data_IF_295296445308
#
_entry.id   IF_295296445308
#
_cell.length_a   1.000
_cell.length_b   1.000
_cell.length_c   1.000
_cell.angle_alpha   90.00
_cell.angle_beta   90.00
_cell.angle_gamma   90.00
#
_symmetry.space_group_name_H-M   'P 1'
#
loop_
_entity.id
_entity.type
_entity.pdbx_description
1 polymer ?
#
# COMPACT_ATOMS: atom_id res chain seq x y z
N UNK A 1 -25.10 -18.46 11.70
CA UNK A 1 -23.87 -17.12 12.36
C UNK A 1 -22.76 -17.84 11.32
N UNK A 2 -22.30 -16.82 10.26
CA UNK A 2 -22.06 -17.42 8.81
C UNK A 2 -20.63 -17.14 8.80
N UNK A 3 -19.42 -17.96 8.51
CA UNK A 3 -18.36 -17.46 8.34
C UNK A 3 -17.71 -16.75 7.36
N UNK A 4 -17.22 -15.75 7.42
CA UNK A 4 -16.58 -14.50 6.56
C UNK A 4 -15.42 -15.86 6.21
N UNK A 5 -15.57 -16.22 5.12
CA UNK A 5 -14.30 -17.04 4.65
C UNK A 5 -13.82 -16.04 3.61
N UNK A 6 -12.79 -14.91 4.40
CA UNK A 6 -12.24 -13.80 3.01
C UNK A 6 -11.26 -15.10 2.31
N UNK A 7 -11.71 -15.45 1.39
CA UNK A 7 -10.57 -16.46 0.37
C UNK A 7 -10.13 -14.70 -0.60
N UNK A 8 -8.96 -15.19 -0.08
CA UNK A 8 -7.55 -14.31 -0.65
C UNK A 8 -6.81 -15.83 -1.39
N UNK A 9 -6.75 -15.33 -2.30
CA UNK A 9 -6.21 -16.86 -2.96
C UNK A 9 -5.32 -17.71 -2.66
N UNK A 10 -5.35 -18.82 -2.32
CA UNK A 10 -4.08 -19.90 -1.84
C UNK A 10 -2.92 -19.78 -2.41
N UNK A 11 -2.02 -18.68 -1.94
CA UNK A 11 -0.59 -19.28 -2.71
C UNK A 11 0.46 -20.02 -2.64
N UNK A 12 0.71 -21.21 -3.69
CA UNK A 12 1.34 -22.31 -3.45
C UNK A 12 2.01 -22.34 -2.69
N UNK A 13 2.70 -23.47 -1.72
CA UNK A 13 3.99 -23.86 -0.86
C UNK A 13 4.92 -23.98 -1.84
N UNK A 14 6.15 -23.22 -2.31
CA UNK A 14 6.97 -23.98 -2.90
C UNK A 14 8.64 -23.34 -2.57
N UNK A 15 9.44 -24.07 -1.74
CA UNK A 15 10.57 -24.72 -1.23
C UNK A 15 11.57 -23.74 -1.63
N UNK A 16 11.79 -22.92 -0.98
CA UNK A 16 13.51 -22.73 -0.94
C UNK A 16 14.20 -22.14 -2.33
N UNK A 17 14.22 -20.73 -2.56
CA UNK A 17 15.85 -20.47 -2.88
C UNK A 17 15.86 -19.10 -2.53
N UNK A 18 17.04 -18.54 -1.47
CA UNK A 18 17.25 -17.26 -1.57
C UNK A 18 17.45 -16.36 -2.11
N UNK A 19 16.87 -16.16 -3.08
CA UNK A 19 16.88 -15.03 -4.47
C UNK A 19 15.33 -14.11 -4.10
N UNK A 20 16.00 -12.95 -3.95
CA UNK A 20 14.21 -12.12 -3.45
C UNK A 20 13.54 -11.89 -5.21
N UNK A 21 12.40 -12.14 -4.77
CA UNK A 21 11.96 -12.25 -6.15
C UNK A 21 11.50 -10.93 -6.84
N UNK A 22 12.15 -11.18 -7.97
CA UNK A 22 12.51 -10.53 -9.13
C UNK A 22 11.29 -9.82 -9.61
N UNK A 23 11.13 -8.57 -9.29
CA UNK A 23 10.09 -7.69 -9.46
C UNK A 23 10.00 -7.62 -11.20
N UNK A 24 9.07 -8.27 -11.90
CA UNK A 24 8.83 -8.01 -13.13
C UNK A 24 8.01 -6.53 -13.51
N UNK A 25 8.14 -5.66 -14.53
CA UNK A 25 7.24 -4.75 -14.68
C UNK A 25 5.63 -4.99 -15.25
N UNK A 26 5.10 -4.57 -14.52
CA UNK A 26 3.96 -4.87 -14.91
C UNK A 26 3.29 -4.36 -16.24
N UNK A 27 2.06 -4.75 -17.02
CA UNK A 27 1.16 -4.01 -17.86
C UNK A 27 0.64 -3.00 -17.10
N UNK A 28 0.33 -2.08 -18.02
CA UNK A 28 -1.13 -1.42 -17.72
C UNK A 28 -1.78 -2.10 -17.81
N UNK A 29 -3.20 -1.70 -16.69
CA UNK A 29 -4.56 -2.58 -17.08
C UNK A 29 -5.67 -1.59 -16.13
N UNK A 30 -6.40 -0.57 -17.30
CA UNK A 30 -7.03 0.33 -16.78
C UNK A 30 -8.97 -0.52 -17.07
N UNK A 31 -8.87 -1.68 -16.57
CA UNK A 31 -10.22 -2.39 -16.69
C UNK A 31 -10.44 -1.17 -15.41
N UNK A 32 -11.90 -1.55 -15.45
CA UNK A 32 -12.50 -0.57 -14.41
C UNK A 32 -12.60 -2.17 -13.19
N UNK A 33 -12.60 -1.44 -11.61
CA UNK A 33 -12.85 -2.76 -10.54
C UNK A 33 -14.00 -3.06 -10.49
N UNK A 34 -14.74 -4.27 -10.88
CA UNK A 34 -15.96 -4.52 -10.04
C UNK A 34 -16.78 -3.86 -8.65
N UNK A 35 -17.75 -2.61 -9.01
CA UNK A 35 -18.26 -1.96 -8.57
C UNK A 35 -18.96 -2.60 -6.95
N UNK A 36 -19.22 -2.36 -5.76
CA UNK A 36 -19.51 -2.82 -4.76
C UNK A 36 -19.43 -1.47 -3.62
N UNK A 37 -21.28 -1.31 -3.43
CA UNK A 37 -21.35 -0.76 -2.72
C UNK A 37 -21.18 -0.80 -0.96
N UNK A 38 -20.49 -1.15 -1.10
CA UNK A 38 -19.74 -1.59 0.57
C UNK A 38 -18.49 -1.67 0.48
N UNK A 39 -17.95 -1.41 -0.59
CA UNK A 39 -16.50 -1.71 -0.88
C UNK A 39 -15.50 -0.52 -0.33
N UNK A 40 -14.45 0.01 0.12
CA UNK A 40 -13.29 0.80 0.33
C UNK A 40 -12.52 0.60 -0.94
N UNK A 41 -11.74 1.98 -0.82
CA UNK A 41 -10.68 1.96 -2.46
C UNK A 41 -9.26 2.38 -1.09
N UNK A 42 -8.20 1.34 -2.29
CA UNK A 42 -6.57 2.14 -1.61
C UNK A 42 -5.98 2.21 -2.84
N UNK A 43 -4.78 2.87 -2.79
CA UNK A 43 -4.09 3.34 -4.13
C UNK A 43 -2.38 2.44 -3.08
N UNK A 44 -2.00 1.60 -3.80
CA UNK A 44 -0.67 1.10 -3.29
C UNK A 44 0.27 1.63 -4.03
N UNK A 45 1.57 2.27 -3.92
CA UNK A 45 2.59 2.26 -4.97
C UNK A 45 3.48 1.84 -4.54
N UNK A 46 4.11 1.43 -5.41
CA UNK A 46 5.02 0.30 -5.16
C UNK A 46 6.19 0.77 -6.21
N UNK A 47 7.85 1.06 -5.41
CA UNK A 47 8.67 1.23 -6.24
C UNK A 47 9.90 1.03 -6.17
N UNK A 48 9.63 -0.80 -7.47
CA UNK A 48 10.86 -1.88 -7.35
C UNK A 48 12.47 -1.70 -7.00
N UNK A 49 12.46 -0.91 -7.45
CA UNK A 49 13.97 0.33 -7.85
C UNK A 49 14.57 0.79 -6.09
N UNK A 50 13.74 1.30 -5.59
CA UNK A 50 14.23 2.05 -4.07
C UNK A 50 13.30 0.88 -3.15
N UNK A 51 12.83 -0.37 -3.63
CA UNK A 51 12.24 -1.14 -2.37
C UNK A 51 11.01 -0.69 -1.95
N UNK A 52 10.40 0.40 -2.53
CA UNK A 52 9.34 0.99 -1.81
C UNK A 52 8.08 0.73 -1.90
N UNK A 53 7.28 0.40 -0.82
CA UNK A 53 5.78 0.42 -0.88
C UNK A 53 5.14 1.08 0.11
N UNK A 54 3.91 2.11 -0.46
CA UNK A 54 2.89 3.14 0.52
C UNK A 54 1.19 2.44 0.11
N UNK A 55 1.10 2.78 0.77
CA UNK A 55 -0.81 2.03 0.82
C UNK A 55 -1.57 4.08 1.18
N UNK A 56 -2.11 3.84 0.57
CA UNK A 56 -3.07 5.44 0.75
C UNK A 56 -4.59 5.13 0.70
N UNK A 57 -5.09 5.35 1.82
CA UNK A 57 -6.68 4.98 2.34
C UNK A 57 -7.15 3.98 3.60
N UNK A 58 -8.08 4.00 3.82
CA UNK A 58 -9.83 3.37 2.89
C UNK A 58 -9.98 4.87 2.72
N UNK A 59 -10.51 4.96 1.32
CA UNK A 59 -11.30 6.02 1.38
C UNK A 59 -12.88 5.34 0.68
N UNK A 60 -13.46 6.23 0.46
CA UNK A 60 -15.02 5.75 -0.01
C UNK A 60 -15.41 6.06 -1.44
N UNK A 61 -14.62 6.97 -2.25
CA UNK A 61 -14.52 7.19 -3.78
C UNK A 61 -13.10 7.06 -4.27
N UNK A 62 -13.05 6.47 -5.36
CA UNK A 62 -11.75 7.06 -5.95
C UNK A 62 -11.27 8.47 -6.08
N UNK A 63 -12.23 9.28 -6.80
CA UNK A 63 -11.46 10.36 -6.96
C UNK A 63 -10.81 11.30 -5.46
N UNK A 64 -10.56 10.57 -4.27
CA UNK A 64 -9.33 10.89 -2.91
C UNK A 64 -8.33 10.56 -3.36
N UNK A 65 -8.59 9.14 -4.46
CA UNK A 65 -6.90 8.70 -4.36
C UNK A 65 -6.73 9.60 -5.61
N UNK A 66 -7.01 10.40 -5.99
CA UNK A 66 -6.44 11.19 -7.51
C UNK A 66 -5.52 12.23 -6.63
N UNK A 67 -5.44 12.99 -6.09
CA UNK A 67 -4.40 13.80 -5.56
C UNK A 67 -2.80 13.39 -5.69
N UNK A 68 -2.67 11.62 -4.43
CA UNK A 68 -1.51 11.24 -4.64
C UNK A 68 -1.34 10.47 -6.04
N UNK A 69 -2.39 9.60 -6.81
CA UNK A 69 -1.96 9.67 -8.21
C UNK A 69 -1.31 10.96 -9.42
N UNK A 70 -1.92 11.86 -9.13
CA UNK A 70 -1.30 13.05 -9.63
C UNK A 70 -0.33 13.39 -9.40
N UNK A 71 0.59 13.34 -8.04
CA UNK A 71 1.47 13.96 -7.19
C UNK A 71 2.30 13.12 -8.50
N UNK A 72 2.64 11.69 -8.57
CA UNK A 72 3.42 10.56 -8.75
C UNK A 72 3.37 10.72 -10.67
N UNK A 73 2.73 10.95 -10.68
CA UNK A 73 2.62 11.24 -12.48
C UNK A 73 3.04 12.67 -12.89
N UNK A 74 2.63 13.68 -12.23
CA UNK A 74 3.20 14.98 -12.76
C UNK A 74 4.78 14.79 -13.13
N UNK A 75 5.68 13.95 -12.73
CA UNK A 75 6.95 14.12 -13.16
C UNK A 75 7.49 13.49 -14.49
N UNK A 76 6.24 12.40 -14.79
CA UNK A 76 6.07 12.03 -16.21
C UNK A 76 5.55 12.43 -17.30
N UNK A 77 6.15 12.83 -18.51
CA UNK A 77 4.85 13.62 -20.00
C UNK A 77 4.07 12.09 -20.24
N UNK A 78 4.75 11.18 -20.43
CA UNK A 78 4.54 9.84 -20.89
C UNK A 78 2.66 9.53 -19.77
N UNK A 79 3.31 9.94 -18.43
CA UNK A 79 2.00 9.43 -17.32
C UNK A 79 0.94 10.40 -17.30
N UNK A 80 1.40 11.82 -17.53
CA UNK A 80 0.44 12.79 -17.97
C UNK A 80 -0.40 12.66 -19.18
N UNK A 81 0.08 12.25 -19.97
CA UNK A 81 -0.55 12.31 -21.30
C UNK A 81 -1.80 10.61 -21.25
N UNK A 82 -1.06 9.56 -19.99
CA UNK A 82 -2.10 8.83 -20.18
C UNK A 82 -2.84 9.15 -19.26
N UNK A 83 -2.44 9.38 -18.08
CA UNK A 83 -3.84 9.60 -17.15
C UNK A 83 -5.15 10.63 -17.73
N UNK A 84 -4.51 11.78 -18.69
CA UNK A 84 -5.46 12.60 -19.30
C UNK A 84 -6.17 11.42 -20.44
N UNK A 85 -5.67 10.80 -20.51
CA UNK A 85 -6.49 10.01 -21.72
C UNK A 85 -7.32 8.97 -21.45
N UNK A 86 -7.28 8.42 -19.82
CA UNK A 86 -8.55 8.24 -19.37
C UNK A 86 -9.17 8.90 -18.67
N UNK A 87 -8.73 10.07 -17.69
CA UNK A 87 -10.23 10.95 -17.03
C UNK A 87 -10.85 11.55 -18.28
N UNK A 88 -10.33 11.93 -19.95
CA UNK A 88 -11.23 12.73 -20.91
C UNK A 88 -11.53 11.64 -21.87
N UNK A 89 -12.51 12.00 -22.22
CA UNK A 89 -13.43 11.14 -23.24
C UNK A 89 -12.27 11.75 -24.72
N UNK A 90 -12.43 10.46 -25.90
CA UNK A 90 -11.37 11.06 -27.11
C UNK A 90 -12.48 12.56 -27.49
N UNK A 91 -11.64 13.45 -27.96
CA UNK A 91 -12.17 15.24 -28.38
C UNK A 91 -13.20 14.85 -29.15
N UNK A 92 -14.34 15.56 -29.13
CA UNK A 92 -15.22 15.56 -30.66
C UNK A 92 -14.62 16.02 -32.11
N UNK A 93 -15.72 16.26 -32.66
CA UNK A 93 -15.40 17.23 -34.05
C UNK A 93 -14.95 18.32 -33.64
N UNK A 94 -15.10 18.93 -32.83
CA UNK A 94 -15.09 20.45 -32.50
C UNK A 94 -13.73 20.51 -31.32
N UNK A 95 -12.79 19.59 -31.01
CA UNK A 95 -11.91 19.37 -30.20
C UNK A 95 -12.15 19.39 -28.67
N UNK A 96 -13.40 19.34 -28.60
CA UNK A 96 -13.91 19.09 -27.31
C UNK A 96 -14.02 18.48 -26.45
N UNK A 97 -13.38 18.03 -25.42
CA UNK A 97 -13.09 16.42 -24.38
C UNK A 97 -13.87 17.16 -22.87
N UNK A 98 -14.70 15.76 -22.55
CA UNK A 98 -15.40 15.89 -21.56
C UNK A 98 -14.93 14.53 -20.54
N UNK A 99 -14.98 15.42 -19.34
CA UNK A 99 -14.40 14.37 -18.06
C UNK A 99 -15.28 12.82 -18.46
N UNK A 100 -14.75 11.77 -17.98
CA UNK A 100 -14.53 10.06 -18.41
C UNK A 100 -15.46 9.78 -16.61
N UNK A 101 -17.25 9.75 -16.45
CA UNK A 101 -17.78 9.28 -15.46
C UNK A 101 -16.80 8.37 -15.38
N UNK A 102 -16.97 7.26 -15.84
CA UNK A 102 -16.17 6.01 -15.57
C UNK A 102 -15.05 5.72 -15.06
N UNK A 103 -13.79 7.00 -15.51
CA UNK A 103 -12.92 6.86 -14.74
C UNK A 103 -13.13 7.44 -13.22
N UNK A 104 -13.43 8.50 -13.45
CA UNK A 104 -14.19 9.08 -11.56
C UNK A 104 -14.86 8.54 -10.79
N UNK A 105 -15.18 7.18 -11.11
CA UNK A 105 -16.37 5.95 -10.20
C UNK A 105 -15.51 4.95 -9.96
N UNK A 106 -14.75 4.60 -11.24
CA UNK A 106 -14.17 3.10 -10.96
C UNK A 106 -12.53 3.64 -10.83
N UNK A 107 -12.14 4.14 -11.61
CA UNK A 107 -10.43 4.60 -11.74
C UNK A 107 -9.85 3.36 -12.99
N UNK A 108 -9.00 2.79 -12.13
CA UNK A 108 -8.05 1.68 -13.14
C UNK A 108 -7.55 0.90 -12.04
N UNK A 109 -7.25 -0.42 -12.55
CA UNK A 109 -6.45 -1.55 -11.84
C UNK A 109 -4.83 -1.23 -11.27
N UNK A 110 -4.37 -0.83 -12.55
CA UNK A 110 -2.98 -0.58 -12.76
C UNK A 110 -2.52 0.44 -13.78
N UNK A 111 -1.79 1.41 -12.78
CA UNK A 111 -1.20 2.25 -13.69
C UNK A 111 0.60 2.43 -13.48
N UNK A 112 1.29 2.12 -14.52
CA UNK A 112 2.58 2.36 -14.43
C UNK A 112 3.03 3.58 -15.11
N UNK A 113 3.74 3.93 -14.13
CA UNK A 113 4.69 5.45 -14.07
C UNK A 113 5.96 5.55 -14.31
N UNK A 114 6.20 5.42 -16.01
CA UNK A 114 7.53 5.40 -16.30
C UNK A 114 8.26 6.75 -15.72
N UNK A 115 9.43 6.17 -15.44
CA UNK A 115 11.07 6.82 -14.81
C UNK A 115 12.14 6.62 -15.97
N UNK A 116 13.01 7.94 -15.43
CA UNK A 116 14.42 7.76 -15.92
C UNK A 116 15.01 6.06 -15.98
N UNK A 117 16.17 6.08 -16.62
CA UNK A 117 17.05 4.89 -16.64
C UNK A 117 16.32 3.51 -16.83
N UNK A 118 14.86 3.21 -16.91
CA UNK A 118 14.27 1.82 -17.26
C UNK A 118 13.74 1.98 -15.12
N UNK A 119 13.45 3.02 -14.69
CA UNK A 119 13.05 2.87 -13.72
C UNK A 119 11.25 2.83 -14.12
N UNK A 120 10.61 2.34 -13.18
CA UNK A 120 9.08 2.70 -12.88
C UNK A 120 8.79 2.57 -11.71
N UNK A 121 7.10 3.03 -11.50
CA UNK A 121 6.72 3.36 -10.45
C UNK A 121 5.34 2.40 -10.76
N UNK A 122 4.97 1.59 -9.92
CA UNK A 122 3.36 1.26 -9.95
C UNK A 122 2.36 1.95 -8.99
N UNK A 123 1.25 1.88 -9.79
CA UNK A 123 0.31 2.62 -8.91
C UNK A 123 -0.77 1.26 -9.50
N UNK A 124 -1.16 1.51 -7.63
CA UNK A 124 -2.53 -0.25 -8.08
C UNK A 124 -3.64 0.29 -7.13
N UNK A 125 -4.78 0.29 -7.49
CA UNK A 125 -5.81 0.66 -6.79
C UNK A 125 -7.01 -0.91 -6.24
N UNK A 126 -6.97 -0.84 -5.03
CA UNK A 126 -7.13 -1.62 -4.43
C UNK A 126 -8.51 -1.77 -4.01
N UNK A 127 -9.12 -2.58 -3.87
CA UNK A 127 -10.71 -2.75 -3.38
C UNK A 127 -10.59 -3.51 -2.19
N UNK A 128 -10.93 -3.46 -0.79
CA UNK A 128 -11.61 -4.37 0.06
C UNK A 128 -13.21 -4.07 0.25
N UNK A 129 -13.49 -5.17 0.35
CA UNK A 129 -15.19 -5.01 0.40
C UNK A 129 -15.45 -4.92 1.84
N UNK A 130 -15.65 -3.90 2.64
CA UNK A 130 -15.65 -3.97 4.31
C UNK A 130 -16.92 -2.90 4.79
N UNK A 131 -18.15 -3.00 4.76
CA UNK A 131 -18.87 -1.77 5.06
C UNK A 131 -18.99 -1.42 6.32
N UNK A 132 -18.28 -2.07 7.08
CA UNK A 132 -17.61 -1.16 8.85
C UNK A 132 -16.99 -0.47 8.38
N UNK A 133 -16.17 -0.62 8.09
CA UNK A 133 -14.86 0.96 7.71
C UNK A 133 -15.41 1.64 6.80
N UNK A 134 -16.39 1.10 5.62
CA UNK A 134 -16.94 2.32 4.91
C UNK A 134 -17.71 2.90 5.85
N UNK A 135 -18.83 2.16 6.66
CA UNK A 135 -19.46 3.58 7.13
C UNK A 135 -18.76 4.12 8.39
N UNK A 136 -17.62 3.76 8.84
CA UNK A 136 -16.50 4.29 10.05
C UNK A 136 -16.20 5.85 9.24
N UNK A 137 -15.76 5.79 7.70
CA UNK A 137 -15.92 6.73 7.33
C UNK A 137 -15.66 8.35 7.29
N UNK A 138 -15.24 9.27 7.32
CA UNK A 138 -14.17 9.56 6.91
C UNK A 138 -13.48 9.41 8.42
N UNK A 139 -13.88 9.18 9.62
CA UNK A 139 -13.42 8.64 10.86
C UNK A 139 -12.07 7.67 10.52
N UNK A 140 -11.11 7.99 11.44
CA UNK A 140 -9.74 7.14 11.46
C UNK A 140 -10.51 5.68 11.63
N UNK A 141 -9.25 4.38 11.08
CA UNK A 141 -9.00 3.31 11.40
C UNK A 141 -7.87 2.76 11.02
N UNK A 142 -7.77 1.54 11.66
CA UNK A 142 -6.33 0.85 11.35
C UNK A 142 -6.46 -0.27 10.42
N UNK A 143 -5.61 0.47 9.87
CA UNK A 143 -4.67 -0.40 8.26
C UNK A 143 -3.74 -0.91 8.79
N UNK A 144 -3.93 -2.21 8.18
CA UNK A 144 -2.54 -3.53 8.48
C UNK A 144 -1.91 -3.77 6.87
N UNK A 145 -0.48 -4.11 7.15
CA UNK A 145 0.31 -3.91 5.58
C UNK A 145 0.96 -5.20 6.13
N UNK A 146 1.21 -5.98 4.99
CA UNK A 146 2.37 -7.04 5.56
C UNK A 146 3.65 -6.70 4.37
N UNK A 147 4.67 -7.14 4.77
CA UNK A 147 6.22 -6.58 3.93
C UNK A 147 6.89 -8.19 4.31
N UNK A 148 7.83 -8.67 3.54
CA UNK A 148 8.53 -9.68 3.36
C UNK A 148 8.31 -10.72 2.85
N UNK A 149 9.84 -11.67 2.92
CA UNK A 149 10.72 -12.12 3.38
C UNK A 149 11.54 -11.09 3.01
N UNK A 150 12.34 -10.02 3.40
CA UNK A 150 13.42 -9.07 3.25
C UNK A 150 14.78 -9.50 3.62
N UNK A 151 15.37 -9.52 2.40
CA UNK A 151 16.24 -10.89 2.16
C UNK A 151 17.63 -9.26 2.40
N UNK A 152 18.94 -9.50 3.69
CA UNK A 152 19.65 -8.89 3.85
C UNK A 152 20.99 -9.40 3.29
N UNK A 153 21.64 -8.60 2.60
CA UNK A 153 22.93 -9.55 2.03
C UNK A 153 24.54 -9.06 2.80
N UNK A 154 24.73 -10.16 3.77
CA UNK A 154 26.01 -9.62 4.47
C UNK A 154 26.99 -9.76 3.63
N UNK A 155 27.34 -8.53 3.38
CA UNK A 155 28.94 -7.96 2.88
C UNK A 155 30.17 -8.66 3.68
N UNK A 156 30.88 -9.52 3.61
CA UNK A 156 32.00 -9.85 5.05
C UNK A 156 33.44 -9.79 5.37
N UNK A 157 33.59 -9.86 6.50
CA UNK A 157 35.27 -9.60 6.50
C UNK A 157 35.75 -8.43 7.56
N UNK A 158 35.35 -8.81 9.14
CA UNK A 158 35.65 -7.97 9.71
C UNK A 158 34.72 -6.89 10.53
N UNK A 159 34.39 -7.82 11.83
CA UNK A 159 33.78 -7.12 13.25
C UNK A 159 33.46 -5.83 12.92
N UNK A 160 32.60 -5.39 11.71
CA UNK A 160 31.29 -3.97 11.82
C UNK A 160 30.39 -5.30 10.40
N UNK A 161 29.12 -5.51 11.60
CA UNK A 161 27.80 -5.52 11.14
C UNK A 161 27.01 -4.43 10.46
N UNK A 162 28.16 -4.17 8.76
CA UNK A 162 26.62 -3.42 7.96
C UNK A 162 25.54 -4.28 7.70
N UNK A 163 24.39 -3.95 7.79
CA UNK A 163 23.15 -4.58 7.65
C UNK A 163 23.20 -4.21 6.36
N UNK A 164 22.84 -5.01 5.08
CA UNK A 164 23.16 -4.45 4.02
C UNK A 164 21.23 -3.76 3.67
N UNK A 165 21.69 -3.01 2.46
CA UNK A 165 20.45 -3.06 1.89
C UNK A 165 19.19 -3.83 2.00
N UNK A 166 17.99 -3.69 2.34
CA UNK A 166 16.88 -4.79 2.22
C UNK A 166 16.36 -4.84 0.94
N UNK A 167 15.99 -5.94 0.63
CA UNK A 167 15.60 -6.23 -0.61
C UNK A 167 14.41 -7.29 -0.58
N UNK A 168 13.47 -6.70 -1.41
CA UNK A 168 12.26 -7.59 -1.44
C UNK A 168 10.94 -7.23 -0.88
N UNK A 169 11.23 -5.81 -0.26
CA UNK A 169 10.26 -5.14 0.04
C UNK A 169 8.44 -4.66 -0.36
N UNK A 170 9.24 -4.01 -2.14
CA UNK A 170 8.43 -3.73 -2.82
C UNK A 170 7.27 -4.56 -3.10
N UNK A 171 8.05 -5.78 -3.49
CA UNK A 171 7.81 -7.36 -4.53
C UNK A 171 7.11 -8.07 -3.24
N UNK A 172 7.18 -8.32 -2.01
CA UNK A 172 6.01 -8.96 -1.51
C UNK A 172 5.40 -7.87 -0.21
N UNK A 173 5.18 -7.17 -0.36
CA UNK A 173 4.33 -6.25 0.75
C UNK A 173 3.10 -6.10 0.07
N UNK A 174 2.26 -5.90 0.81
CA UNK A 174 0.30 -6.48 0.83
C UNK A 174 -0.17 -5.68 1.53
N UNK A 175 -1.64 -5.25 1.22
CA UNK A 175 -2.67 -4.65 2.06
C UNK A 175 -3.23 -6.51 2.95
N UNK A 176 -3.60 -6.41 3.82
CA UNK A 176 -4.34 -7.15 4.71
C UNK A 176 -5.45 -6.57 4.89
N UNK A 177 -5.95 -5.49 5.49
CA UNK A 177 -7.05 -4.85 5.35
C UNK A 177 -7.07 -3.69 5.91
N UNK A 178 -8.47 -2.97 6.47
CA UNK A 178 -8.37 -2.46 7.33
C UNK A 178 -9.97 -2.52 8.87
N UNK A 179 -9.51 -2.00 9.96
CA UNK A 179 -10.55 -2.11 11.10
C UNK A 179 -10.76 -0.78 11.43
N UNK A 180 -12.35 -0.51 12.43
CA UNK A 180 -12.65 0.24 13.01
C UNK A 180 -12.40 -0.17 14.53
N UNK A 181 -11.79 -1.11 14.78
CA UNK A 181 -11.29 -1.67 15.92
C UNK A 181 -10.05 -2.05 15.86
N UNK A 182 -9.35 -1.80 17.25
CA UNK A 182 -7.73 -1.54 17.59
C UNK A 182 -7.80 -3.50 17.28
N UNK A 183 -8.83 -3.66 18.44
CA UNK A 183 -8.43 -5.33 18.96
C UNK A 183 -8.01 -6.09 17.83
N UNK A 184 -9.29 -5.81 16.65
CA UNK A 184 -9.42 -6.77 15.35
C UNK A 184 -8.07 -6.46 14.51
N UNK A 185 -7.75 -5.21 14.18
CA UNK A 185 -6.33 -4.91 13.69
C UNK A 185 -5.40 -5.43 14.26
N UNK A 186 -5.29 -5.92 15.61
CA UNK A 186 -4.17 -6.44 16.41
C UNK A 186 -4.25 -8.00 16.32
N UNK A 187 -5.08 -8.48 16.06
CA UNK A 187 -5.36 -9.76 15.69
C UNK A 187 -5.26 -10.02 14.61
N UNK A 188 -5.74 -9.39 13.64
CA UNK A 188 -5.78 -9.46 12.23
C UNK A 188 -3.98 -9.33 11.55
N UNK A 189 -3.06 -8.53 12.62
CA UNK A 189 -1.72 -7.98 12.16
C UNK A 189 -0.96 -9.22 12.82
N UNK A 190 -1.43 -9.99 13.79
CA UNK A 190 -0.71 -11.21 14.32
C UNK A 190 -1.02 -12.61 13.44
N UNK A 191 -2.17 -13.05 12.84
CA UNK A 191 -2.59 -13.66 11.38
C UNK A 191 -1.93 -13.54 10.73
N UNK A 192 -1.65 -12.35 9.96
CA UNK A 192 -0.33 -11.44 8.94
C UNK A 192 0.87 -12.49 9.01
N UNK A 193 0.86 -12.14 10.35
CA UNK A 193 2.40 -12.63 10.46
C UNK A 193 3.05 -13.94 10.78
N UNK A 194 1.76 -14.78 11.26
CA UNK A 194 2.02 -16.33 11.49
C UNK A 194 2.12 -16.62 9.79
N UNK A 195 1.12 -15.79 9.18
CA UNK A 195 1.29 -16.91 8.01
C UNK A 195 2.22 -16.31 6.98
N UNK A 196 2.99 -15.00 7.58
CA UNK A 196 4.38 -14.92 6.89
C UNK A 196 5.47 -15.30 7.28
N UNK A 197 5.31 -16.00 8.30
CA UNK A 197 6.59 -16.52 8.60
C UNK A 197 6.50 -18.64 8.82
N UNK A 198 5.25 -18.87 8.74
CA UNK A 198 4.38 -20.06 8.33
C UNK A 198 5.87 -20.85 7.56
N UNK A 199 6.68 -22.22 7.78
CA UNK A 199 7.18 -23.03 7.05
C UNK A 199 8.47 -22.25 7.38
N UNK A 200 8.65 -20.98 8.30
CA UNK A 200 10.59 -20.69 8.42
C UNK A 200 10.79 -21.30 9.65
N UNK A 201 11.98 -21.82 9.40
CA UNK A 201 12.82 -21.84 10.82
C UNK A 201 12.68 -21.49 12.08
N UNK A 202 13.32 -21.47 12.52
CA UNK A 202 14.04 -20.32 14.12
C UNK A 202 13.51 -18.82 13.91
N UNK A 203 12.77 -18.34 13.95
CA UNK A 203 12.44 -17.12 13.86
C UNK A 203 12.07 -16.19 15.46
N UNK A 204 13.06 -15.26 15.52
CA UNK A 204 12.99 -14.40 16.77
C UNK A 204 11.67 -13.59 16.65
N UNK A 205 10.59 -13.05 17.18
CA UNK A 205 9.47 -12.00 17.30
C UNK A 205 9.51 -11.28 17.78
N UNK A 206 9.50 -9.96 17.47
CA UNK A 206 9.05 -8.59 18.64
C UNK A 206 7.91 -7.87 18.28
N UNK A 207 6.87 -7.55 18.87
CA UNK A 207 5.51 -6.75 18.82
C UNK A 207 5.66 -5.69 19.61
N UNK A 208 5.69 -4.18 18.60
CA UNK A 208 5.62 -2.86 19.44
C UNK A 208 4.17 -2.11 19.19
N UNK A 209 3.70 -1.78 20.15
CA UNK A 209 2.18 -1.38 20.14
C UNK A 209 2.85 0.51 20.53
N UNK A 210 2.38 1.33 19.99
CA UNK A 210 2.17 2.07 20.26
C UNK A 210 0.93 3.00 21.68
N UNK A 211 1.08 3.83 22.07
CA UNK A 211 0.34 4.43 23.53
C UNK A 211 -1.16 4.11 22.77
N UNK A 212 -1.39 5.01 21.79
CA UNK A 212 -2.16 5.32 20.53
C UNK A 212 -2.40 4.13 19.51
N UNK A 213 -1.56 4.64 18.75
CA UNK A 213 -1.91 5.34 17.07
C UNK A 213 -1.29 4.18 16.18
N UNK A 214 -0.86 2.84 16.58
CA UNK A 214 -0.54 1.91 15.62
C UNK A 214 0.63 0.78 16.54
N UNK A 215 0.94 -0.28 15.67
CA UNK A 215 1.97 -0.65 15.93
C UNK A 215 2.64 -1.88 14.82
N UNK A 216 3.75 -2.18 15.54
CA UNK A 216 4.71 -3.09 14.18
C UNK A 216 4.72 -4.09 14.91
N UNK A 217 4.70 -5.32 14.13
CA UNK A 217 5.00 -7.03 14.35
C UNK A 217 6.76 -7.05 13.13
N UNK A 218 7.85 -7.38 14.17
CA UNK A 218 9.28 -7.93 13.03
C UNK A 218 8.90 -9.09 13.65
N UNK A 219 9.38 -10.08 12.37
CA UNK A 219 9.97 -11.27 12.20
C UNK A 219 11.55 -11.50 11.87
N UNK A 220 12.25 -11.82 12.32
CA UNK A 220 13.97 -11.83 12.42
C UNK A 220 14.19 -13.10 12.27
N UNK A 221 14.57 -13.80 11.29
CA UNK A 221 15.27 -15.15 10.73
C UNK A 221 16.97 -14.71 10.63
N UNK A 222 17.67 -15.54 9.87
CA UNK A 222 19.04 -15.61 9.91
C UNK A 222 19.88 -14.50 9.06
N UNK A 223 19.06 -14.21 7.71
CA UNK A 223 19.23 -13.53 6.94
C UNK A 223 18.18 -12.92 5.77
N UNK A 224 16.89 -13.16 6.70
CA UNK A 224 15.52 -12.39 6.22
C UNK A 224 14.76 -12.00 7.35
N UNK A 225 14.03 -10.92 7.19
CA UNK A 225 12.49 -10.06 8.31
C UNK A 225 11.59 -9.57 7.54
N UNK A 226 10.23 -10.02 8.31
CA UNK A 226 9.15 -9.62 7.73
C UNK A 226 8.69 -8.73 8.68
N UNK A 227 7.78 -7.98 8.16
CA UNK A 227 7.05 -6.83 9.52
C UNK A 227 5.90 -6.99 8.54
N UNK A 228 4.96 -6.66 9.61
CA UNK A 228 3.21 -6.50 9.75
C UNK A 228 3.40 -5.02 10.68
N UNK A 229 3.22 -3.86 9.88
CA UNK A 229 2.56 -2.23 10.42
C UNK A 229 1.22 -2.39 10.65
N UNK A 230 0.76 -2.08 11.75
CA UNK A 230 -0.67 -1.60 11.72
C UNK A 230 -0.58 0.42 11.91
N UNK A 231 -1.50 0.94 11.03
CA UNK A 231 -1.32 2.31 10.58
C UNK A 231 -2.62 2.79 11.39
N UNK A 232 -2.49 3.66 11.58
CA UNK A 232 -3.95 3.73 12.29
C UNK A 232 -3.89 5.74 11.83
N UNK A 233 -4.77 6.12 10.26
CA UNK A 233 -4.86 6.64 9.42
C UNK A 233 -5.85 7.81 10.02
N UNK A 234 -5.20 8.63 11.02
CA UNK A 234 -6.07 9.75 10.75
C UNK A 234 -5.45 10.96 9.67
N UNK A 235 -6.39 10.84 8.46
CA UNK A 235 -5.93 11.70 7.63
C UNK A 235 -6.46 13.10 7.59
N UNK A 236 -7.25 13.23 8.69
CA UNK A 236 -7.73 14.68 9.15
C UNK A 236 -6.22 15.86 9.94
N UNK A 237 -5.69 14.41 10.86
CA UNK A 237 -4.55 15.32 11.56
C UNK A 237 -3.73 15.45 10.76
N UNK A 238 -3.26 14.60 9.97
CA UNK A 238 -2.10 14.50 8.83
C UNK A 238 -2.54 15.75 7.77
N UNK A 239 -3.76 15.90 7.56
CA UNK A 239 -4.23 17.57 6.25
C UNK A 239 -3.87 18.49 7.23
N UNK A 240 -4.50 18.56 8.68
CA UNK A 240 -4.24 19.47 9.31
C UNK A 240 -3.21 20.16 9.94
N UNK A 241 -2.44 19.05 10.00
CA UNK A 241 -1.03 19.65 10.61
C UNK A 241 -0.07 19.80 9.10
N UNK A 242 -0.91 19.50 7.87
CA UNK A 242 0.31 19.75 6.36
C UNK A 242 -0.44 21.52 6.48
N UNK A 243 -1.54 21.57 6.63
CA UNK A 243 -2.10 22.98 6.56
C UNK A 243 -1.70 23.74 7.52
N UNK A 244 -1.87 23.64 8.67
CA UNK A 244 -0.96 24.85 9.51
C UNK A 244 0.62 24.83 9.39
N UNK A 245 1.09 23.48 9.46
CA UNK A 245 2.30 23.74 9.06
C UNK A 245 2.97 24.60 7.69
N UNK A 246 1.54 24.59 6.48
CA UNK A 246 1.96 25.68 5.64
C UNK A 246 1.13 26.91 5.72
N UNK A 247 0.41 27.18 6.82
CA UNK A 247 -0.08 28.38 7.37
C UNK A 247 1.08 29.45 8.34
N UNK A 248 2.35 28.39 8.83
CA UNK A 248 3.06 28.96 9.50
C UNK A 248 2.76 29.23 11.09
N UNK A 249 1.50 28.52 11.88
CA UNK A 249 1.13 28.49 12.88
C UNK A 249 1.56 27.61 13.62
N UNK A 250 3.00 27.80 14.45
CA UNK A 250 3.32 27.08 15.22
C UNK A 250 2.43 26.53 16.49
N UNK A 251 1.07 25.90 16.65
CA UNK A 251 0.73 25.17 17.58
C UNK A 251 1.08 23.89 18.09
N UNK A 252 1.25 24.39 18.95
CA UNK A 252 2.18 23.18 20.09
C UNK A 252 1.18 22.26 20.71
N UNK A 253 1.06 21.16 20.47
CA UNK A 253 -0.11 20.32 20.83
C UNK A 253 1.09 19.93 22.08
N UNK A 254 0.06 19.64 23.39
CA UNK A 254 -0.23 18.97 24.93
C UNK A 254 -0.13 17.79 24.99
N UNK A 255 0.55 16.92 24.87
CA UNK A 255 0.63 15.06 25.34
C UNK A 255 -0.08 14.22 26.10
#
# INVERSE_FOLDING_TARGET
MDNNDIFFGDLPPTLTTHQPPRYTKPTDDFRPLPSSDTSVLYLAITTPHTDTYTIHGPVRSFSHLLPPIQDRTSSSPSAIDKLDALAYTPADAWGEQTPSAAFETHGFRTFIVEGQRATFTVLEVLREDNPLVREALPAPVYTVTRHGPLVYSFSGVGAGVRVGEARGFAATSALVGSFVERGAARTAARDAMERLVAGEGVVSRIEEWGAGDGGVLLAMGRETRWEVRVLYEDETLQRAKEVADAEGAGVGWRY
#
